data_IF_170981484095
#
_entry.id   IF_170981484095
#
_cell.length_a   1.000
_cell.length_b   1.000
_cell.length_c   1.000
_cell.angle_alpha   90.00
_cell.angle_beta   90.00
_cell.angle_gamma   90.00
#
_symmetry.space_group_name_H-M   'P 1'
#
loop_
_entity.id
_entity.type
_entity.pdbx_description
1 polymer ?
#
# COMPACT_ATOMS: atom_id res chain seq x y z
N UNK A 1 -52.87 66.79 -11.54
CA UNK A 1 -51.88 66.65 -10.53
C UNK A 1 -52.12 65.02 -10.53
N UNK A 2 -50.95 64.60 -10.16
CA UNK A 2 -50.63 62.92 -10.09
C UNK A 2 -51.22 62.17 -10.95
N UNK A 3 -50.53 61.76 -11.83
CA UNK A 3 -50.04 59.96 -12.11
C UNK A 3 -50.92 58.91 -11.63
N UNK A 4 -51.63 57.87 -12.28
CA UNK A 4 -51.54 56.70 -12.02
C UNK A 4 -51.52 55.33 -13.02
N UNK A 5 -50.50 55.17 -12.40
CA UNK A 5 -50.13 53.45 -12.62
C UNK A 5 -50.37 52.81 -13.68
N UNK A 6 -49.26 52.38 -14.86
CA UNK A 6 -49.23 50.82 -15.83
C UNK A 6 -48.84 50.33 -14.61
N UNK A 7 -49.29 49.28 -14.38
CA UNK A 7 -48.47 48.21 -13.36
C UNK A 7 -48.11 47.44 -14.88
N UNK A 8 -47.04 46.81 -15.06
CA UNK A 8 -46.61 46.36 -16.25
C UNK A 8 -46.23 45.07 -15.37
N UNK A 9 -47.06 43.55 -15.20
CA UNK A 9 -46.21 42.44 -14.64
C UNK A 9 -45.38 42.03 -15.25
N UNK A 10 -44.49 42.05 -14.95
CA UNK A 10 -42.90 41.71 -15.78
C UNK A 10 -43.35 39.88 -14.29
N UNK A 11 -43.80 38.96 -15.39
CA UNK A 11 -43.61 37.35 -14.84
C UNK A 11 -42.10 37.00 -14.59
N UNK A 12 -41.75 36.92 -13.54
CA UNK A 12 -40.50 36.62 -13.42
C UNK A 12 -40.58 35.32 -13.25
N UNK A 13 -40.33 34.62 -14.69
CA UNK A 13 -39.75 33.24 -15.03
C UNK A 13 -38.60 32.92 -14.31
N UNK A 14 -38.66 32.78 -12.94
CA UNK A 14 -37.34 32.00 -12.06
C UNK A 14 -37.50 30.51 -12.86
N UNK A 15 -36.85 29.99 -13.92
CA UNK A 15 -36.61 29.01 -14.07
C UNK A 15 -35.70 28.08 -12.85
N UNK A 16 -35.88 27.11 -12.34
CA UNK A 16 -35.33 26.77 -11.50
C UNK A 16 -34.42 25.77 -12.08
N UNK A 17 -33.40 26.24 -12.75
CA UNK A 17 -32.02 25.70 -13.41
C UNK A 17 -32.05 24.28 -12.02
N UNK A 18 -32.21 23.18 -13.00
CA UNK A 18 -31.87 22.29 -11.83
C UNK A 18 -30.82 22.43 -11.65
N UNK A 19 -29.88 22.08 -10.57
CA UNK A 19 -28.51 21.97 -10.60
C UNK A 19 -27.75 20.67 -10.76
N UNK A 20 -26.73 20.65 -12.06
CA UNK A 20 -26.05 19.81 -12.28
C UNK A 20 -25.71 18.51 -11.04
N UNK A 21 -25.87 17.35 -11.12
CA UNK A 21 -25.80 16.26 -10.59
C UNK A 21 -24.62 15.70 -10.22
N UNK A 22 -23.35 15.84 -9.40
CA UNK A 22 -21.99 15.42 -9.93
C UNK A 22 -21.66 14.47 -8.64
N UNK A 23 -20.95 13.57 -8.88
CA UNK A 23 -20.45 12.72 -7.92
C UNK A 23 -19.29 12.40 -8.30
N UNK A 24 -18.45 11.80 -7.09
CA UNK A 24 -17.44 11.20 -7.31
C UNK A 24 -17.47 9.60 -6.73
N UNK A 25 -17.01 8.70 -7.97
CA UNK A 25 -17.02 7.07 -7.83
C UNK A 25 -16.04 6.24 -7.89
N UNK A 26 -15.83 5.57 -6.62
CA UNK A 26 -14.70 4.46 -6.55
C UNK A 26 -15.15 3.05 -7.01
N UNK A 27 -14.54 1.79 -7.21
CA UNK A 27 -14.94 0.83 -6.75
C UNK A 27 -14.54 -0.07 -6.13
N UNK A 28 -15.30 -0.86 -4.96
CA UNK A 28 -14.66 -1.45 -4.14
C UNK A 28 -14.43 -3.31 -4.10
N UNK A 29 -13.63 -3.89 -4.60
CA UNK A 29 -14.02 -5.24 -5.04
C UNK A 29 -12.99 -6.35 -3.81
N UNK A 30 -12.16 -5.67 -3.08
CA UNK A 30 -11.57 -6.42 -2.06
C UNK A 30 -11.53 -5.71 -0.59
N UNK A 31 -11.63 -6.28 0.48
CA UNK A 31 -11.62 -5.49 1.81
C UNK A 31 -10.18 -5.06 2.23
N UNK A 32 -8.86 -5.66 1.42
CA UNK A 32 -7.72 -5.07 1.21
C UNK A 32 -7.38 -3.73 1.23
N UNK A 33 -8.41 -3.41 0.30
CA UNK A 33 -8.92 -1.73 0.05
C UNK A 33 -9.75 -1.30 0.86
N UNK A 34 -10.28 -1.24 2.01
CA UNK A 34 -10.75 -0.70 3.01
C UNK A 34 -10.17 0.83 3.40
N UNK A 35 -8.69 0.59 3.87
CA UNK A 35 -8.25 1.65 4.67
C UNK A 35 -7.91 2.83 3.43
N UNK A 36 -7.53 2.51 2.00
CA UNK A 36 -7.20 3.36 1.09
C UNK A 36 -8.60 4.14 0.92
N UNK A 37 -9.89 3.05 0.94
CA UNK A 37 -10.93 3.95 0.40
C UNK A 37 -11.83 5.16 1.63
N UNK A 38 -10.73 5.08 2.85
CA UNK A 38 -11.57 5.54 3.58
C UNK A 38 -10.69 6.58 3.66
N UNK A 39 -9.15 6.52 3.46
CA UNK A 39 -8.40 7.90 3.57
C UNK A 39 -8.80 9.04 1.91
N UNK A 40 -9.24 8.20 1.04
CA UNK A 40 -9.70 8.79 0.57
C UNK A 40 -11.57 9.56 0.29
N UNK A 41 -11.92 8.32 1.47
CA UNK A 41 -13.77 9.30 1.66
C UNK A 41 -13.16 10.67 2.76
N UNK A 42 -12.45 10.34 3.68
CA UNK A 42 -12.15 11.61 4.31
C UNK A 42 -11.30 12.35 3.50
N UNK A 43 -10.10 12.32 2.34
CA UNK A 43 -9.91 13.59 2.30
C UNK A 43 -10.79 14.21 0.59
N UNK A 44 -12.08 13.63 0.25
CA UNK A 44 -12.54 14.28 -0.60
C UNK A 44 -13.89 15.30 -0.03
N UNK A 45 -14.42 14.54 1.56
CA UNK A 45 -14.55 15.42 2.30
C UNK A 45 -14.26 16.70 2.98
N UNK A 46 -13.00 16.59 3.25
CA UNK A 46 -12.21 17.87 3.75
C UNK A 46 -11.64 18.66 2.78
N UNK A 47 -11.72 18.86 1.09
CA UNK A 47 -11.66 18.73 0.01
C UNK A 47 -12.84 19.71 -0.81
N UNK A 48 -13.92 19.27 -0.51
CA UNK A 48 -15.11 19.86 -0.85
C UNK A 48 -16.70 19.15 -0.28
N UNK A 49 -16.93 18.60 0.84
CA UNK A 49 -18.39 18.07 1.01
C UNK A 49 -19.51 18.44 0.35
N UNK A 50 -19.76 19.30 -0.67
CA UNK A 50 -20.78 19.55 -1.58
C UNK A 50 -20.79 18.64 -2.26
N UNK A 51 -20.34 17.57 -3.09
CA UNK A 51 -19.74 16.80 -4.14
C UNK A 51 -20.11 15.35 -3.03
N UNK A 52 -21.18 14.54 -3.71
CA UNK A 52 -21.72 13.30 -2.99
C UNK A 52 -20.17 12.04 -2.96
N UNK A 53 -19.96 11.41 -2.24
CA UNK A 53 -18.75 10.39 -2.81
C UNK A 53 -19.85 9.07 -2.82
N UNK A 54 -19.41 8.31 -3.78
CA UNK A 54 -20.04 6.91 -3.80
C UNK A 54 -18.91 5.79 -3.91
N UNK A 55 -19.10 4.66 -3.20
CA UNK A 55 -18.43 3.62 -3.61
C UNK A 55 -18.93 2.31 -4.00
N UNK A 56 -19.09 1.49 -5.28
CA UNK A 56 -19.60 0.86 -5.89
C UNK A 56 -19.17 -0.25 -5.12
N UNK A 57 -19.62 -1.63 -3.78
CA UNK A 57 -19.35 -2.34 -3.71
C UNK A 57 -19.59 -3.85 -4.18
N UNK A 58 -18.62 -4.46 -4.04
CA UNK A 58 -18.81 -6.17 -5.30
C UNK A 58 -19.63 -6.83 -3.71
N UNK A 59 -19.90 -8.21 -3.97
CA UNK A 59 -20.61 -9.46 -3.13
C UNK A 59 -19.30 -9.64 -2.50
N UNK A 60 -17.87 -9.57 -2.90
CA UNK A 60 -16.84 -10.12 -1.64
C UNK A 60 -16.64 -8.88 -0.75
N UNK A 61 -17.27 -7.95 -0.38
CA UNK A 61 -17.18 -6.58 0.78
C UNK A 61 -17.84 -7.08 1.57
N UNK A 62 -17.34 -7.19 3.25
CA UNK A 62 -17.98 -7.56 4.32
C UNK A 62 -18.43 -6.81 4.83
N UNK A 63 -20.37 -6.86 5.46
CA UNK A 63 -20.38 -5.54 6.33
C UNK A 63 -20.26 -4.85 6.92
N UNK A 64 -19.06 -5.08 7.76
CA UNK A 64 -18.05 -4.28 8.85
C UNK A 64 -17.47 -3.26 7.84
N UNK A 65 -16.93 -3.79 6.65
CA UNK A 65 -15.90 -2.43 6.27
C UNK A 65 -17.43 -1.52 5.14
N UNK A 66 -18.33 -2.08 5.01
CA UNK A 66 -19.38 -1.21 4.33
C UNK A 66 -19.78 -0.15 5.51
N UNK A 67 -20.35 -0.33 6.46
CA UNK A 67 -20.57 0.11 7.73
C UNK A 67 -19.55 1.07 8.07
N UNK A 68 -18.43 0.42 8.45
CA UNK A 68 -17.07 1.78 8.48
C UNK A 68 -17.10 2.89 7.29
N UNK A 69 -17.46 2.70 6.24
CA UNK A 69 -17.71 3.68 4.94
C UNK A 69 -18.74 4.28 5.18
N UNK A 70 -19.86 4.01 5.46
CA UNK A 70 -21.15 4.65 5.85
C UNK A 70 -21.08 5.53 6.80
N UNK A 71 -20.14 4.88 7.68
CA UNK A 71 -20.11 5.83 8.75
C UNK A 71 -19.43 6.96 8.91
N UNK A 72 -18.64 7.03 7.77
CA UNK A 72 -17.63 8.49 7.30
C UNK A 72 -18.57 9.32 6.27
N UNK A 73 -19.80 9.06 5.92
CA UNK A 73 -20.22 9.66 5.09
C UNK A 73 -20.51 9.29 3.25
N UNK A 74 -20.00 8.04 3.53
CA UNK A 74 -19.91 7.32 2.01
C UNK A 74 -21.03 7.01 1.53
N UNK A 75 -21.41 7.39 0.33
CA UNK A 75 -22.71 6.47 0.08
C UNK A 75 -22.70 5.36 -1.05
N UNK A 76 -23.26 3.89 -0.75
CA UNK A 76 -23.05 2.58 -0.84
C UNK A 76 -23.52 2.43 -1.74
N UNK A 77 -23.07 2.22 -3.19
CA UNK A 77 -24.26 1.32 -4.08
C UNK A 77 -23.33 0.16 -4.04
N UNK A 78 -24.24 -0.92 -4.25
CA UNK A 78 -24.02 -2.88 -4.21
C UNK A 78 -24.10 -3.11 -5.34
N UNK A 79 -23.53 -3.63 -6.34
CA UNK A 79 -23.43 -4.39 -7.65
C UNK A 79 -22.35 -5.44 -8.04
N UNK A 80 -23.20 -6.31 -8.82
CA UNK A 80 -21.90 -7.66 -9.16
C UNK A 80 -21.31 -7.06 -9.54
N UNK A 81 -19.82 -8.20 -9.07
CA UNK A 81 -18.75 -7.99 -9.81
C UNK A 81 -18.35 -8.05 -11.35
N UNK A 82 -17.69 -7.38 -12.00
CA UNK A 82 -17.80 -7.93 -13.62
C UNK A 82 -16.11 -8.55 -13.80
N UNK A 83 -15.72 -9.89 -13.70
CA UNK A 83 -15.03 -10.41 -14.37
C UNK A 83 -14.45 -10.37 -15.53
N UNK A 84 -12.66 -10.06 -15.51
CA UNK A 84 -12.10 -10.23 -17.18
C UNK A 84 -12.49 -11.36 -17.64
N UNK A 85 -12.77 -11.33 -19.36
CA UNK A 85 -12.48 -12.98 -19.46
C UNK A 85 -10.89 -13.33 -19.59
N UNK A 86 -10.07 -12.95 -19.25
CA UNK A 86 -8.46 -13.48 -18.92
C UNK A 86 -8.80 -14.15 -17.90
N UNK A 87 -9.59 -14.55 -16.99
CA UNK A 87 -9.54 -15.06 -15.67
C UNK A 87 -8.53 -16.46 -15.91
N UNK A 88 -8.21 -17.15 -16.69
CA UNK A 88 -7.51 -18.48 -16.88
C UNK A 88 -6.10 -17.96 -16.41
N UNK A 89 -5.70 -16.77 -17.06
CA UNK A 89 -4.32 -16.59 -17.41
C UNK A 89 -3.53 -16.05 -15.53
N UNK A 90 -2.99 -16.68 -15.18
CA UNK A 90 -2.17 -16.16 -13.60
C UNK A 90 -2.05 -14.37 -13.94
N UNK A 91 -1.52 -13.99 -14.82
CA UNK A 91 -1.44 -12.51 -14.85
C UNK A 91 -2.66 -11.78 -14.82
N UNK A 92 -3.92 -12.05 -15.38
CA UNK A 92 -5.05 -11.70 -15.11
C UNK A 92 -6.02 -11.37 -14.03
N UNK A 93 -5.75 -12.25 -13.14
CA UNK A 93 -6.53 -12.58 -11.71
C UNK A 93 -6.75 -11.45 -10.89
N UNK A 94 -6.05 -10.64 -11.33
CA UNK A 94 -6.53 -9.61 -10.33
C UNK A 94 -6.98 -8.22 -10.63
N UNK A 95 -7.05 -8.35 -11.84
CA UNK A 95 -8.05 -7.19 -12.45
C UNK A 95 -9.65 -7.56 -12.71
N UNK A 96 -10.56 -6.61 -12.86
CA UNK A 96 -12.22 -6.94 -13.16
C UNK A 96 -12.24 -5.64 -13.43
N UNK A 97 -13.45 -5.75 -14.36
CA UNK A 97 -14.14 -4.91 -15.40
C UNK A 97 -15.61 -3.95 -14.91
N UNK A 98 -15.44 -4.22 -13.27
CA UNK A 98 -16.68 -3.39 -12.51
C UNK A 98 -16.96 -2.04 -12.68
N UNK A 99 -15.76 -1.78 -13.28
CA UNK A 99 -16.02 -0.27 -13.82
C UNK A 99 -16.76 0.14 -14.60
N UNK A 100 -17.17 -0.87 -15.56
CA UNK A 100 -17.80 -0.30 -16.72
C UNK A 100 -19.57 -0.45 -15.81
N UNK A 101 -19.78 -0.48 -14.72
CA UNK A 101 -20.73 -0.12 -13.76
C UNK A 101 -21.12 1.32 -13.76
N UNK A 102 -20.68 1.97 -13.89
CA UNK A 102 -20.40 3.28 -13.91
C UNK A 102 -21.44 4.14 -14.94
N UNK A 103 -21.25 3.73 -16.25
CA UNK A 103 -22.10 4.40 -17.09
C UNK A 103 -23.74 4.34 -16.91
N UNK A 104 -23.95 3.30 -16.07
CA UNK A 104 -25.66 3.09 -15.78
C UNK A 104 -26.07 3.87 -14.59
N UNK A 105 -25.18 4.90 -13.68
CA UNK A 105 -25.42 5.75 -12.45
C UNK A 105 -26.38 6.57 -13.64
N UNK A 106 -27.46 6.70 -14.04
CA UNK A 106 -27.80 7.67 -14.96
C UNK A 106 -28.73 9.00 -14.08
N UNK A 107 -28.90 8.28 -12.83
CA UNK A 107 -29.23 9.56 -11.69
C UNK A 107 -28.52 10.54 -11.18
N UNK A 108 -26.88 10.55 -12.32
CA UNK A 108 -26.26 12.05 -12.43
C UNK A 108 -26.15 12.23 -13.25
N UNK A 109 -25.33 13.36 -13.33
CA UNK A 109 -24.98 14.29 -14.90
C UNK A 109 -23.87 14.18 -15.26
N UNK A 110 -22.83 14.02 -14.33
CA UNK A 110 -21.14 13.71 -14.88
C UNK A 110 -20.90 13.16 -13.31
N UNK A 111 -20.14 12.31 -13.74
CA UNK A 111 -19.08 11.30 -12.52
C UNK A 111 -17.64 11.38 -13.16
N UNK A 112 -16.78 11.84 -11.88
CA UNK A 112 -15.65 11.52 -11.66
C UNK A 112 -15.34 9.89 -11.21
N UNK A 113 -15.13 9.22 -12.10
CA UNK A 113 -14.13 8.09 -11.14
C UNK A 113 -12.86 8.15 -10.80
N UNK A 114 -12.29 7.66 -9.52
CA UNK A 114 -11.33 7.44 -8.66
C UNK A 114 -10.76 6.49 -8.44
N UNK A 115 -9.71 5.69 -8.71
CA UNK A 115 -9.04 4.45 -8.31
C UNK A 115 -8.78 4.71 -6.43
N UNK A 116 -8.44 3.38 -5.64
CA UNK A 116 -8.33 3.47 -4.53
C UNK A 116 -7.11 4.26 -4.17
N UNK A 117 -6.36 3.92 -4.95
CA UNK A 117 -5.42 4.44 -4.59
C UNK A 117 -4.35 5.51 -5.32
N UNK A 118 -5.92 6.27 -5.32
CA UNK A 118 -5.20 8.21 -5.40
C UNK A 118 -5.48 9.23 -4.08
N UNK A 119 -4.65 9.93 -4.19
CA UNK A 119 -5.05 10.85 -3.23
C UNK A 119 -5.10 12.40 -3.73
N UNK A 120 -6.10 13.36 -3.81
CA UNK A 120 -6.76 14.29 -4.22
C UNK A 120 -5.86 15.66 -3.18
N UNK A 121 -4.48 16.44 -3.72
CA UNK A 121 -4.26 17.50 -3.12
C UNK A 121 -5.06 18.55 -2.63
N UNK A 122 -5.65 19.41 -3.66
CA UNK A 122 -6.41 19.74 -3.73
C UNK A 122 -7.86 19.84 -4.23
N UNK A 123 -9.13 20.86 -4.39
CA UNK A 123 -10.49 20.59 -4.77
C UNK A 123 -10.37 20.28 -6.10
N UNK A 124 -10.51 19.65 -6.69
CA UNK A 124 -10.41 19.14 -8.17
C UNK A 124 -12.08 18.96 -8.38
N UNK A 125 -13.04 20.07 -8.09
CA UNK A 125 -14.18 19.84 -8.95
C UNK A 125 -14.68 20.32 -10.02
N UNK A 126 -13.22 21.18 -10.52
CA UNK A 126 -13.24 21.81 -12.30
C UNK A 126 -13.19 20.61 -12.93
N UNK A 127 -12.81 19.19 -12.79
CA UNK A 127 -13.17 18.44 -13.81
C UNK A 127 -14.60 17.85 -13.88
N UNK A 128 -15.11 18.35 -13.03
CA UNK A 128 -16.94 17.98 -14.09
C UNK A 128 -17.41 18.80 -15.31
N UNK A 129 -16.33 19.91 -15.50
CA UNK A 129 -17.12 20.35 -16.75
C UNK A 129 -15.79 20.51 -17.69
N UNK A 130 -15.25 18.72 -17.83
CA UNK A 130 -14.71 18.14 -18.78
C UNK A 130 -14.77 18.03 -20.52
N UNK A 131 -16.55 17.09 -20.49
CA UNK A 131 -16.60 16.88 -21.61
C UNK A 131 -17.79 14.94 -21.10
N UNK A 132 -17.96 14.89 -22.11
CA UNK A 132 -18.64 13.01 -21.84
C UNK A 132 -17.75 12.17 -21.52
N UNK A 133 -16.68 12.07 -21.63
CA UNK A 133 -15.08 11.28 -21.23
C UNK A 133 -14.33 11.88 -21.32
N UNK A 134 -13.24 11.90 -20.19
CA UNK A 134 -11.94 12.59 -20.23
C UNK A 134 -11.41 11.56 -19.43
N UNK A 135 -10.39 11.63 -19.68
CA UNK A 135 -8.97 10.80 -18.65
C UNK A 135 -7.80 11.49 -19.06
N UNK A 136 -6.45 11.53 -18.15
CA UNK A 136 -5.23 11.63 -18.18
C UNK A 136 -4.39 10.78 -19.51
N UNK A 137 -3.63 11.29 -20.30
CA UNK A 137 -2.52 10.23 -20.64
C UNK A 137 -1.22 10.08 -20.31
N UNK A 138 -0.58 8.82 -19.82
CA UNK A 138 0.69 8.72 -19.72
C UNK A 138 1.41 8.81 -20.31
N UNK A 139 2.97 8.66 -20.28
CA UNK A 139 4.25 8.48 -21.54
C UNK A 139 3.31 7.94 -23.13
N UNK A 140 2.01 7.32 -23.28
CA UNK A 140 2.10 6.82 -24.40
C UNK A 140 0.46 7.73 -25.21
N UNK A 141 0.11 6.82 -25.98
CA UNK A 141 -0.95 6.94 -27.06
C UNK A 141 -2.03 6.47 -25.96
N UNK A 142 -1.74 5.82 -24.64
CA UNK A 142 -2.86 5.31 -23.97
C UNK A 142 -3.63 5.76 -22.89
N UNK A 143 -4.30 6.32 -22.00
CA UNK A 143 -5.12 6.93 -21.36
C UNK A 143 -4.61 5.73 -19.55
N UNK A 144 -4.78 6.57 -18.27
CA UNK A 144 -4.72 5.76 -17.26
C UNK A 144 -6.17 5.95 -16.98
N UNK A 145 -6.84 4.74 -16.30
CA UNK A 145 -8.01 4.42 -15.98
C UNK A 145 -8.07 4.88 -14.74
N UNK A 146 -7.40 5.10 -13.70
CA UNK A 146 -7.28 5.47 -12.52
C UNK A 146 -7.79 6.84 -11.97
N UNK A 147 -8.24 7.42 -13.14
CA UNK A 147 -8.71 8.69 -13.05
C UNK A 147 -9.09 9.24 -14.14
N UNK A 148 -10.82 9.56 -14.36
CA UNK A 148 -11.72 9.69 -15.65
C UNK A 148 -12.45 10.39 -15.28
N UNK A 149 -13.40 10.99 -15.81
CA UNK A 149 -14.86 11.84 -16.22
C UNK A 149 -15.52 10.99 -17.09
N UNK A 150 -16.96 10.91 -17.42
CA UNK A 150 -17.94 10.53 -17.96
C UNK A 150 -19.71 11.36 -17.84
N UNK A 151 -19.91 11.00 -18.62
CA UNK A 151 -21.78 11.33 -18.45
C UNK A 151 -22.16 9.66 -18.44
N UNK A 152 -22.80 9.33 -17.19
CA UNK A 152 -23.54 8.21 -17.46
C UNK A 152 -24.30 8.01 -18.51
N UNK A 153 -24.17 6.51 -19.42
CA UNK A 153 -25.49 6.65 -20.44
C UNK A 153 -25.45 4.85 -20.56
N UNK A 154 -26.98 4.43 -20.06
CA UNK A 154 -27.07 3.53 -19.81
C UNK A 154 -26.81 2.77 -21.48
N UNK A 155 -27.32 2.80 -22.64
CA UNK A 155 -26.61 2.58 -24.35
C UNK A 155 -24.66 2.64 -24.30
N UNK A 156 -24.29 3.42 -24.10
CA UNK A 156 -23.06 3.19 -23.34
C UNK A 156 -22.46 1.74 -22.75
N UNK A 157 -23.05 1.64 -21.67
CA UNK A 157 -23.23 0.84 -21.12
C UNK A 157 -23.32 -0.53 -21.10
N UNK A 158 -24.78 -0.98 -21.90
CA UNK A 158 -25.08 -2.29 -22.64
C UNK A 158 -24.30 -2.48 -24.13
N UNK A 159 -23.45 -1.59 -24.15
CA UNK A 159 -22.69 -1.27 -25.42
C UNK A 159 -21.26 -2.17 -24.87
N UNK A 160 -20.61 -1.59 -24.22
CA UNK A 160 -19.85 -2.20 -23.34
C UNK A 160 -19.95 -3.96 -22.63
N UNK A 161 -20.90 -3.66 -22.34
CA UNK A 161 -21.43 -5.33 -21.70
C UNK A 161 -21.21 -6.29 -22.52
N UNK A 162 -21.83 -6.06 -24.17
CA UNK A 162 -21.85 -7.08 -25.11
C UNK A 162 -20.24 -7.25 -25.69
N UNK A 163 -19.56 -6.36 -25.24
CA UNK A 163 -18.13 -6.42 -25.74
C UNK A 163 -16.98 -6.62 -24.81
N UNK A 164 -17.62 -6.69 -23.70
CA UNK A 164 -16.38 -7.87 -22.36
C UNK A 164 -15.93 -8.89 -22.59
N UNK A 165 -16.40 -9.98 -23.42
CA UNK A 165 -15.81 -10.97 -24.19
C UNK A 165 -15.02 -11.04 -24.85
N UNK A 166 -15.60 -10.46 -25.95
CA UNK A 166 -15.22 -10.33 -27.70
C UNK A 166 -13.66 -8.97 -27.78
N UNK A 167 -13.92 -8.05 -26.99
CA UNK A 167 -13.19 -6.46 -26.88
C UNK A 167 -11.78 -7.23 -26.36
N UNK A 168 -10.44 -6.88 -27.26
CA UNK A 168 -9.00 -7.25 -26.55
C UNK A 168 -8.74 -6.33 -25.60
N UNK A 169 -8.20 -6.29 -24.60
CA UNK A 169 -7.63 -5.67 -23.74
C UNK A 169 -6.31 -5.91 -23.67
N UNK A 170 -5.13 -4.87 -23.80
CA UNK A 170 -3.84 -4.65 -23.87
C UNK A 170 -3.10 -5.39 -22.72
N UNK A 171 -3.58 -5.08 -21.65
CA UNK A 171 -3.04 -5.83 -20.16
C UNK A 171 -3.74 -6.85 -19.25
N UNK A 172 -4.76 -7.38 -20.10
CA UNK A 172 -6.24 -8.31 -19.67
C UNK A 172 -7.12 -7.25 -18.61
N UNK A 173 -6.63 -5.91 -18.08
CA UNK A 173 -8.08 -5.26 -17.40
C UNK A 173 -8.64 -4.53 -17.87
N UNK A 174 -9.22 -3.55 -17.21
CA UNK A 174 -10.24 -2.39 -17.17
C UNK A 174 -9.47 -1.15 -18.08
N UNK A 175 -8.17 -0.92 -17.77
CA UNK A 175 -7.72 0.15 -18.55
C UNK A 175 -7.58 -0.12 -19.66
N UNK A 176 -7.10 -1.56 -20.36
CA UNK A 176 -6.84 -1.94 -21.50
C UNK A 176 -7.88 -2.03 -22.74
N UNK A 177 -9.26 -2.51 -21.57
CA UNK A 177 -10.41 -2.53 -22.15
C UNK A 177 -11.09 -0.87 -23.04
N UNK A 178 -10.98 -0.11 -21.53
CA UNK A 178 -11.27 1.12 -21.71
C UNK A 178 -10.54 2.07 -23.10
N UNK A 179 -9.11 2.01 -22.89
CA UNK A 179 -8.36 2.41 -24.16
C UNK A 179 -9.00 1.87 -25.35
N UNK A 180 -9.85 0.52 -25.50
CA UNK A 180 -9.86 0.21 -26.31
C UNK A 180 -11.16 0.64 -26.81
N UNK A 181 -12.20 0.93 -26.53
CA UNK A 181 -13.66 1.21 -26.06
C UNK A 181 -13.03 3.17 -26.77
N UNK A 182 -12.86 3.29 -26.36
CA UNK A 182 -12.45 5.42 -25.87
C UNK A 182 -11.38 5.66 -27.08
N UNK A 183 -10.90 4.65 -28.19
CA UNK A 183 -9.78 4.60 -29.42
C UNK A 183 -9.43 6.32 -29.19
N UNK A 184 -10.94 7.35 -29.58
CA UNK A 184 -10.46 8.31 -30.14
C UNK A 184 -9.70 9.52 -29.22
N UNK A 185 -10.23 9.45 -27.72
CA UNK A 185 -10.08 10.04 -26.74
C UNK A 185 -8.40 10.73 -26.96
N UNK A 186 -7.65 10.14 -27.74
CA UNK A 186 -5.91 10.81 -27.84
C UNK A 186 -6.00 11.65 -28.95
N UNK A 187 -7.37 11.96 -29.99
CA UNK A 187 -7.45 12.91 -30.97
C UNK A 187 -8.17 14.45 -30.25
N UNK A 188 -8.91 14.14 -28.89
CA UNK A 188 -9.70 15.28 -28.51
C UNK A 188 -8.52 16.23 -28.26
N UNK A 189 -8.84 17.52 -28.17
CA UNK A 189 -8.63 18.83 -27.32
C UNK A 189 -8.00 18.47 -25.91
N UNK A 190 -7.45 19.44 -25.23
CA UNK A 190 -6.68 19.29 -24.06
C UNK A 190 -8.11 20.28 -22.93
N UNK A 191 -8.39 19.63 -21.97
CA UNK A 191 -9.68 20.59 -20.96
C UNK A 191 -8.58 21.82 -20.31
N UNK A 192 -9.24 22.97 -20.73
CA UNK A 192 -8.57 23.99 -19.59
C UNK A 192 -9.51 24.02 -18.43
N UNK A 193 -8.87 23.68 -17.49
CA UNK A 193 -9.86 23.88 -15.78
C UNK A 193 -9.97 25.22 -15.39
N UNK A 194 -9.23 26.55 -16.27
CA UNK A 194 -9.32 27.70 -15.97
C UNK A 194 -10.24 28.70 -17.29
N UNK A 195 -10.75 28.06 -17.77
CA UNK A 195 -12.05 28.48 -18.54
C UNK A 195 -13.38 27.84 -18.47
N UNK A 196 -13.81 27.41 -17.92
CA UNK A 196 -15.20 27.21 -17.42
C UNK A 196 -16.61 27.17 -18.33
N UNK A 197 -16.42 28.74 -18.70
CA UNK A 197 -17.60 29.52 -19.48
C UNK A 197 -17.41 28.83 -20.77
N UNK A 198 -16.14 27.94 -21.74
CA UNK A 198 -16.33 27.24 -22.65
C UNK A 198 -16.54 25.90 -21.91
N UNK A 199 -18.44 26.02 -21.72
CA UNK A 199 -18.65 24.54 -21.79
C UNK A 199 -18.41 23.69 -23.09
N UNK A 200 -17.67 22.95 -23.04
CA UNK A 200 -17.13 21.49 -24.19
C UNK A 200 -18.73 21.09 -24.76
N UNK A 201 -19.66 21.67 -25.27
CA UNK A 201 -20.89 21.88 -25.32
C UNK A 201 -20.88 20.92 -26.98
N UNK A 202 -19.88 20.97 -27.70
CA UNK A 202 -19.33 19.97 -28.61
C UNK A 202 -18.46 18.95 -28.38
N UNK A 203 -17.72 18.99 -27.45
CA UNK A 203 -16.66 17.98 -27.09
C UNK A 203 -16.76 16.68 -26.42
N UNK A 204 -17.36 15.67 -27.29
CA UNK A 204 -17.72 14.81 -26.58
C UNK A 204 -16.57 14.15 -25.46
N UNK A 205 -15.23 14.43 -25.81
CA UNK A 205 -14.58 13.77 -25.31
C UNK A 205 -13.41 14.93 -25.00
N UNK A 206 -12.61 14.81 -23.86
CA UNK A 206 -11.14 16.00 -23.53
C UNK A 206 -10.23 15.33 -22.86
N UNK A 207 -8.52 15.66 -23.00
CA UNK A 207 -7.85 15.02 -22.15
C UNK A 207 -7.53 15.73 -21.19
N UNK A 208 -7.09 15.44 -20.22
CA UNK A 208 -7.09 15.78 -18.39
C UNK A 208 -5.52 16.13 -18.49
N UNK A 209 -5.35 17.05 -18.34
CA UNK A 209 -3.67 17.37 -17.71
C UNK A 209 -3.14 16.22 -16.76
N UNK A 210 -1.74 16.19 -17.09
CA UNK A 210 -0.95 14.61 -16.24
C UNK A 210 -1.40 15.51 -14.46
N UNK A 211 -1.99 16.33 -14.14
CA UNK A 211 -1.97 16.79 -12.64
C UNK A 211 -3.33 16.25 -12.21
N UNK A 212 -4.00 15.65 -12.85
CA UNK A 212 -5.12 15.37 -12.57
C UNK A 212 -5.13 13.80 -11.86
N UNK A 213 -3.87 13.47 -12.84
CA UNK A 213 -3.36 12.01 -12.63
C UNK A 213 -2.34 11.65 -12.83
N UNK A 214 -1.65 12.17 -11.66
CA UNK A 214 0.27 12.12 -11.44
C UNK A 214 0.34 10.59 -10.98
N UNK A 215 1.02 10.31 -12.07
CA UNK A 215 1.89 9.39 -11.97
C UNK A 215 3.24 9.09 -10.93
N UNK A 216 3.37 8.71 -9.64
CA UNK A 216 4.05 8.52 -9.09
C UNK A 216 5.67 8.38 -9.50
N UNK A 217 5.19 6.99 -10.26
CA UNK A 217 7.03 6.55 -11.33
C UNK A 217 7.39 7.41 -12.24
N UNK A 218 6.86 8.44 -12.27
CA UNK A 218 7.23 9.51 -13.50
C UNK A 218 7.87 10.40 -12.32
N UNK A 219 7.41 10.71 -11.11
CA UNK A 219 8.24 11.50 -10.31
C UNK A 219 9.90 10.52 -9.99
N UNK A 220 9.24 9.56 -9.83
CA UNK A 220 10.67 8.42 -9.33
C UNK A 220 11.91 8.12 -10.40
N UNK A 221 11.29 8.02 -11.26
CA UNK A 221 12.52 8.34 -12.65
C UNK A 221 12.65 9.47 -13.21
N UNK A 222 11.99 10.27 -12.42
CA UNK A 222 12.49 11.66 -12.99
C UNK A 222 13.37 12.70 -11.84
N UNK A 223 13.88 11.62 -10.89
CA UNK A 223 14.61 11.75 -9.40
C UNK A 223 14.41 12.83 -8.74
N UNK A 224 13.07 12.25 -8.20
CA UNK A 224 12.10 12.75 -7.15
C UNK A 224 12.04 14.83 -8.09
N UNK A 225 11.36 14.73 -9.14
CA UNK A 225 11.16 15.93 -9.40
C UNK A 225 9.77 16.14 -10.00
N UNK A 226 9.05 16.85 -9.90
CA UNK A 226 7.48 16.91 -10.63
C UNK A 226 8.04 17.34 -11.70
N UNK A 227 6.93 16.77 -12.65
CA UNK A 227 6.94 17.10 -14.23
C UNK A 227 6.27 18.31 -14.22
N UNK A 228 5.07 18.53 -13.15
CA UNK A 228 3.81 19.20 -13.10
C UNK A 228 3.35 18.85 -12.02
N UNK A 229 2.93 20.12 -10.69
CA UNK A 229 2.31 20.17 -9.84
C UNK A 229 0.89 19.42 -9.77
N UNK A 230 0.90 18.35 -8.86
CA UNK A 230 -0.29 17.30 -8.96
C UNK A 230 -1.56 17.59 -8.08
N UNK A 231 -2.38 17.45 -8.89
CA UNK A 231 -3.90 18.09 -8.03
C UNK A 231 -4.04 16.74 -7.51
N UNK A 232 -3.83 15.67 -8.54
CA UNK A 232 -4.18 13.84 -7.93
C UNK A 232 -2.71 12.98 -7.47
N UNK A 233 -2.66 13.13 -6.96
CA UNK A 233 -1.24 11.65 -6.61
C UNK A 233 -1.87 10.34 -6.99
N UNK A 234 -1.48 9.39 -8.26
CA UNK A 234 -2.19 8.27 -8.37
C UNK A 234 -0.68 6.98 -7.89
N UNK A 235 -0.82 6.54 -7.10
CA UNK A 235 0.46 5.46 -6.58
C UNK A 235 -0.05 4.28 -6.94
N UNK A 236 0.76 4.66 -8.72
CA UNK A 236 0.54 3.68 -9.46
C UNK A 236 1.68 2.04 -9.53
N UNK A 237 3.01 2.49 -8.86
CA UNK A 237 3.88 1.45 -8.36
C UNK A 237 3.17 0.50 -7.52
N UNK A 238 2.92 -0.67 -7.79
CA UNK A 238 3.04 -2.31 -7.58
C UNK A 238 3.93 -2.96 -7.05
N UNK A 239 4.69 -3.35 -6.47
CA UNK A 239 3.64 -3.25 -4.95
C UNK A 239 3.99 -2.61 -3.86
N UNK A 240 4.45 -1.46 -4.29
CA UNK A 240 4.89 -0.04 -3.38
C UNK A 240 3.92 1.27 -3.05
N UNK A 241 2.73 0.14 -2.33
CA UNK A 241 1.56 1.32 -2.14
C UNK A 241 1.90 1.97 -0.63
N UNK A 242 0.88 3.22 -0.30
CA UNK A 242 1.23 3.94 0.55
C UNK A 242 0.58 3.52 1.72
N UNK A 243 -0.02 2.62 2.04
CA UNK A 243 -0.52 2.29 3.45
C UNK A 243 0.07 0.83 3.88
N UNK A 244 1.64 -0.02 2.83
CA UNK A 244 2.39 -0.46 3.49
C UNK A 244 4.02 0.11 4.15
N UNK A 245 3.54 -0.51 5.38
CA UNK A 245 4.37 0.28 6.54
C UNK A 245 6.11 0.29 5.71
N UNK A 246 6.35 -0.88 5.09
CA UNK A 246 7.85 -1.05 4.33
C UNK A 246 8.23 0.29 3.61
N UNK A 247 7.26 0.70 3.32
CA UNK A 247 7.48 1.75 2.39
C UNK A 247 7.37 3.13 2.65
N UNK A 248 7.18 3.69 3.09
CA UNK A 248 7.88 4.88 3.93
C UNK A 248 8.83 5.18 3.93
N UNK A 249 9.90 4.74 4.27
CA UNK A 249 11.35 5.34 4.62
C UNK A 249 11.84 5.42 3.42
N UNK A 250 11.56 4.57 1.76
CA UNK A 250 11.88 4.89 0.89
C UNK A 250 11.22 5.49 -0.03
N UNK A 251 9.88 5.75 0.23
CA UNK A 251 9.11 6.73 -0.76
C UNK A 251 8.51 7.97 -0.24
N UNK A 252 9.15 8.94 -0.49
CA UNK A 252 8.51 10.29 0.01
C UNK A 252 7.33 10.84 -0.07
N UNK A 253 7.19 10.42 -1.23
CA UNK A 253 5.59 10.71 -1.44
C UNK A 253 4.48 9.99 -0.57
N UNK A 254 5.05 9.02 -0.16
CA UNK A 254 4.17 8.69 0.85
C UNK A 254 3.52 9.22 2.28
N UNK A 255 3.99 10.51 2.59
CA UNK A 255 4.02 11.26 3.42
C UNK A 255 2.96 11.99 3.38
N UNK A 256 2.34 12.22 2.19
CA UNK A 256 1.00 12.92 1.85
C UNK A 256 -0.34 11.93 2.36
N UNK A 257 -0.08 10.60 1.62
CA UNK A 257 -1.34 9.69 2.34
C UNK A 257 -1.21 9.16 3.64
N UNK A 258 0.10 9.35 4.34
CA UNK A 258 0.75 9.33 5.65
C UNK A 258 -0.33 10.43 6.57
N UNK A 259 -0.17 11.41 6.03
CA UNK A 259 -0.56 13.13 6.38
C UNK A 259 -2.37 12.68 6.38
N UNK A 260 -2.66 12.45 5.73
CA UNK A 260 -4.40 12.35 5.49
C UNK A 260 -4.68 11.25 6.43
N UNK A 261 -3.99 10.39 6.18
CA UNK A 261 -4.50 8.91 7.19
C UNK A 261 -4.05 9.51 8.77
N UNK A 262 -3.41 10.11 9.14
CA UNK A 262 -3.36 10.94 10.43
C UNK A 262 -4.33 11.69 11.14
N UNK A 263 -4.87 12.60 9.42
CA UNK A 263 -5.87 13.37 9.66
C UNK A 263 -7.51 12.58 10.08
N UNK A 264 -7.60 11.21 9.25
CA UNK A 264 -8.91 10.67 9.41
C UNK A 264 -8.99 9.74 10.73
N UNK A 265 -7.85 9.53 11.51
CA UNK A 265 -7.40 8.60 12.53
C UNK A 265 -7.74 9.42 13.55
N UNK A 266 -7.60 10.66 13.42
CA UNK A 266 -8.03 12.07 14.75
C UNK A 266 -9.07 12.22 14.64
N UNK A 267 -9.91 12.55 12.68
CA UNK A 267 -11.35 12.70 13.13
C UNK A 267 -12.66 11.45 13.68
N UNK A 268 -12.04 10.47 13.72
CA UNK A 268 -13.01 8.70 14.15
C UNK A 268 -12.74 8.65 15.33
N UNK A 269 -11.54 8.78 16.14
CA UNK A 269 -10.87 8.42 17.41
C UNK A 269 -10.30 7.92 17.49
N UNK A 270 -9.82 7.28 16.74
CA UNK A 270 -8.61 5.77 15.97
C UNK A 270 -7.33 6.46 17.22
N UNK A 271 -7.08 5.45 18.20
CA UNK A 271 -6.21 5.58 19.11
C UNK A 271 -4.61 5.32 18.47
N UNK A 272 -3.82 6.04 17.90
CA UNK A 272 -2.91 5.90 17.70
C UNK A 272 -1.68 4.68 18.76
N UNK A 273 -1.92 5.52 20.01
CA UNK A 273 -1.40 5.20 21.39
C UNK A 273 -2.09 3.61 21.52
N UNK A 274 -2.92 3.47 21.32
CA UNK A 274 -3.96 1.92 21.44
C UNK A 274 -3.39 0.84 20.20
N UNK A 275 -3.28 1.17 19.43
CA UNK A 275 -2.61 0.31 18.21
C UNK A 275 -1.49 0.24 18.41
N UNK A 276 -0.31 0.77 18.61
CA UNK A 276 1.32 1.05 19.07
C UNK A 276 1.36 0.61 20.48
N UNK A 277 0.25 0.04 21.28
CA UNK A 277 0.59 -0.72 22.19
C UNK A 277 -0.20 -2.34 22.28
N UNK A 278 -0.83 -2.15 21.25
CA UNK A 278 -1.58 -3.65 20.59
C UNK A 278 -0.01 -4.24 20.01
N UNK A 279 0.33 -3.27 19.02
CA UNK A 279 1.97 -4.11 18.56
C UNK A 279 2.86 -4.31 19.25
N UNK A 280 3.01 -3.48 20.84
CA UNK A 280 4.06 -3.86 21.71
C UNK A 280 3.64 -5.12 22.38
N UNK A 281 2.21 -4.89 22.60
CA UNK A 281 1.98 -6.52 23.31
C UNK A 281 2.18 -7.66 22.89
N UNK A 282 2.06 -7.99 21.26
CA UNK A 282 2.01 -8.91 20.64
C UNK A 282 2.73 -9.15 20.44
N UNK A 283 4.34 -8.56 20.12
CA UNK A 283 5.39 -8.67 20.14
C UNK A 283 6.05 -9.22 21.41
N UNK A 284 5.96 -8.42 22.14
CA UNK A 284 6.17 -9.47 24.00
C UNK A 284 5.72 -10.57 23.90
N UNK A 285 4.14 -10.76 23.52
CA UNK A 285 3.69 -12.22 23.96
C UNK A 285 4.62 -13.22 22.92
N UNK A 286 4.86 -12.87 21.30
CA UNK A 286 5.37 -13.66 20.86
C UNK A 286 6.89 -13.93 21.22
N UNK A 287 7.34 -12.90 21.58
CA UNK A 287 8.80 -12.96 21.90
C UNK A 287 8.99 -13.96 22.99
N UNK A 288 7.82 -14.39 23.83
CA UNK A 288 8.05 -14.79 24.89
C UNK A 288 7.45 -16.49 24.62
N UNK A 289 6.50 -16.47 23.75
CA UNK A 289 6.02 -17.64 22.88
C UNK A 289 7.39 -18.70 22.25
N UNK A 290 8.29 -18.09 21.61
CA UNK A 290 9.46 -18.33 20.96
C UNK A 290 10.64 -18.49 22.16
N UNK A 291 10.87 -18.05 23.04
CA UNK A 291 11.81 -17.80 24.61
C UNK A 291 10.85 -19.85 25.22
N UNK A 292 9.99 -19.89 25.36
CA UNK A 292 9.19 -21.34 25.99
C UNK A 292 9.56 -22.04 24.75
N UNK A 293 9.39 -21.80 23.40
CA UNK A 293 9.51 -23.11 22.53
C UNK A 293 10.73 -23.51 22.57
N UNK A 294 11.93 -22.53 22.73
CA UNK A 294 13.44 -22.56 23.07
C UNK A 294 13.39 -23.92 24.75
N UNK A 295 12.81 -23.60 25.26
CA UNK A 295 13.04 -24.53 26.78
C UNK A 295 12.38 -26.05 26.07
N UNK A 296 11.70 -25.62 25.94
CA UNK A 296 10.75 -27.37 25.26
C UNK A 296 11.62 -28.26 24.18
N UNK A 297 11.94 -27.54 23.29
CA UNK A 297 13.22 -27.72 22.68
C UNK A 297 14.48 -28.37 23.34
N UNK A 298 14.92 -27.72 23.86
CA UNK A 298 16.29 -27.80 25.10
C UNK A 298 15.74 -28.87 25.92
N UNK A 299 14.74 -29.30 26.67
CA UNK A 299 14.23 -30.16 27.32
C UNK A 299 14.08 -31.75 26.25
N UNK A 300 13.44 -31.71 25.72
CA UNK A 300 13.46 -32.65 24.57
C UNK A 300 14.66 -33.24 23.85
N UNK A 301 16.08 -32.35 23.87
CA UNK A 301 16.74 -32.60 23.32
C UNK A 301 18.36 -32.87 24.31
N UNK A 302 17.77 -32.96 25.26
CA UNK A 302 18.61 -32.94 26.51
C UNK A 302 19.50 -34.55 26.19
N UNK A 303 18.43 -35.24 26.05
CA UNK A 303 19.14 -36.90 25.63
C UNK A 303 19.71 -37.01 24.91
N UNK A 304 19.42 -36.63 23.43
CA UNK A 304 19.87 -36.55 22.33
C UNK A 304 20.82 -36.20 21.19
N UNK A 305 21.91 -35.67 22.69
CA UNK A 305 23.01 -34.81 21.61
C UNK A 305 23.49 -35.39 20.68
N UNK A 306 23.82 -35.02 19.22
CA UNK A 306 24.22 -35.32 18.00
C UNK A 306 25.81 -34.92 18.03
N UNK A 307 26.79 -36.10 18.39
CA UNK A 307 27.80 -35.65 18.57
C UNK A 307 28.59 -35.47 17.24
N UNK A 308 28.39 -35.32 16.24
CA UNK A 308 28.76 -35.19 14.96
C UNK A 308 29.27 -33.63 14.75
N UNK A 309 30.51 -32.90 14.64
CA UNK A 309 31.08 -31.50 14.61
C UNK A 309 30.60 -30.91 13.27
N UNK A 310 29.95 -29.98 13.19
CA UNK A 310 29.60 -29.59 11.73
C UNK A 310 30.60 -28.81 11.18
N UNK A 311 30.76 -28.88 9.78
CA UNK A 311 32.02 -27.93 9.05
C UNK A 311 31.52 -26.70 9.12
N UNK A 312 32.29 -25.55 8.91
CA UNK A 312 32.21 -24.23 8.87
C UNK A 312 31.25 -24.08 7.98
N UNK A 313 31.46 -24.35 6.35
CA UNK A 313 30.44 -24.03 5.49
C UNK A 313 28.98 -24.60 6.28
N UNK A 314 28.53 -25.54 6.85
CA UNK A 314 27.60 -26.03 7.19
C UNK A 314 27.15 -25.08 8.65
N UNK A 315 27.81 -24.63 9.32
CA UNK A 315 27.17 -23.17 10.54
C UNK A 315 27.19 -22.33 9.79
N UNK A 316 28.21 -22.18 8.64
CA UNK A 316 27.49 -20.55 8.19
C UNK A 316 26.07 -20.76 6.91
N UNK A 317 26.01 -21.48 6.30
CA UNK A 317 25.11 -21.82 6.14
C UNK A 317 24.20 -22.04 6.29
N UNK A 318 23.57 -22.43 7.69
CA UNK A 318 22.52 -23.00 8.68
C UNK A 318 22.18 -21.08 8.97
N UNK A 319 23.54 -20.49 9.31
CA UNK A 319 23.14 -19.06 9.51
C UNK A 319 22.44 -17.57 8.41
N UNK A 320 23.47 -18.52 7.27
CA UNK A 320 22.68 -17.45 6.53
C UNK A 320 20.39 -17.55 5.70
N UNK A 321 20.76 -19.13 5.94
CA UNK A 321 19.48 -19.83 5.72
C UNK A 321 18.55 -19.32 6.66
N UNK A 322 18.92 -19.44 8.40
CA UNK A 322 18.01 -19.56 9.56
C UNK A 322 17.20 -17.34 9.17
N UNK A 323 18.87 -16.87 8.60
CA UNK A 323 18.32 -15.44 9.17
C UNK A 323 17.35 -14.91 7.36
N UNK A 324 17.61 -15.49 6.55
CA UNK A 324 16.77 -15.45 5.64
C UNK A 324 15.27 -15.50 5.83
N UNK A 325 14.88 -16.94 6.45
CA UNK A 325 13.66 -17.33 6.24
C UNK A 325 13.01 -16.53 7.87
N UNK A 326 13.64 -16.25 8.82
CA UNK A 326 13.34 -15.05 9.77
C UNK A 326 13.03 -14.06 9.15
N UNK A 327 13.41 -13.27 8.38
CA UNK A 327 13.37 -11.97 7.49
C UNK A 327 12.08 -11.98 6.54
N UNK A 328 12.27 -13.69 6.10
CA UNK A 328 10.84 -13.98 5.34
C UNK A 328 9.50 -13.98 6.03
N UNK A 329 9.88 -14.12 7.12
CA UNK A 329 8.67 -14.83 8.00
C UNK A 329 8.09 -13.81 8.48
N UNK A 330 9.07 -13.11 9.20
CA UNK A 330 8.52 -11.57 9.92
C UNK A 330 8.15 -10.57 8.82
N UNK A 331 8.17 -10.78 7.50
CA UNK A 331 7.37 -10.08 6.39
C UNK A 331 6.11 -10.25 6.55
N UNK A 332 5.71 -11.60 6.51
CA UNK A 332 4.24 -12.36 6.68
C UNK A 332 3.90 -11.94 7.84
N UNK A 333 4.32 -12.17 9.06
CA UNK A 333 3.78 -11.99 10.54
C UNK A 333 3.33 -10.15 10.72
N UNK A 334 3.71 -9.43 10.11
CA UNK A 334 3.53 -7.61 10.36
C UNK A 334 2.88 -7.73 9.84
N UNK A 335 1.74 -6.62 10.57
CA UNK A 335 0.50 -6.13 10.10
C UNK A 335 0.72 -5.31 9.01
N UNK A 336 0.16 -5.11 7.79
CA UNK A 336 0.53 -4.75 6.67
C UNK A 336 -0.13 -3.10 6.91
N UNK A 337 -0.92 -3.26 7.10
CA UNK A 337 -1.94 -1.33 7.48
C UNK A 337 -1.81 -0.67 8.57
N UNK A 338 -0.70 -1.56 9.75
CA UNK A 338 -0.28 -0.58 11.33
C UNK A 338 0.59 0.48 10.68
N UNK A 339 0.90 1.43 11.79
CA UNK A 339 1.63 2.33 11.43
C UNK A 339 3.24 2.42 10.98
N UNK A 340 3.13 2.99 10.19
CA UNK A 340 4.95 2.88 9.79
C UNK A 340 6.12 2.60 10.92
N UNK A 341 6.40 3.85 11.50
CA UNK A 341 7.18 3.69 12.75
C UNK A 341 7.30 2.98 13.85
N UNK A 342 5.62 2.25 14.32
CA UNK A 342 5.54 1.39 15.31
C UNK A 342 5.75 0.12 14.53
N UNK A 343 5.76 -0.02 13.22
CA UNK A 343 5.60 -1.12 12.54
C UNK A 343 6.88 -1.93 12.32
N UNK A 344 8.08 -0.74 11.74
CA UNK A 344 9.74 -1.10 11.68
C UNK A 344 10.08 -1.07 12.95
N UNK A 345 9.54 -0.92 14.01
CA UNK A 345 10.24 -1.17 15.41
C UNK A 345 9.83 -2.45 15.82
N UNK A 346 8.37 -3.32 15.58
CA UNK A 346 8.02 -4.32 16.06
C UNK A 346 8.88 -5.54 15.41
N UNK A 347 9.05 -4.95 13.33
CA UNK A 347 9.71 -5.87 12.65
C UNK A 347 11.17 -6.02 13.43
N UNK A 348 12.29 -5.22 13.46
CA UNK A 348 13.08 -4.95 14.09
C UNK A 348 13.44 -5.46 15.12
N UNK A 349 12.55 -5.80 15.84
CA UNK A 349 12.63 -6.02 17.09
C UNK A 349 12.29 -7.74 17.33
N UNK A 350 11.37 -8.22 16.21
CA UNK A 350 11.38 -9.33 16.61
C UNK A 350 12.14 -10.55 15.43
N UNK A 351 12.71 -10.02 14.34
CA UNK A 351 13.91 -10.10 13.70
C UNK A 351 14.79 -10.58 14.29
N UNK A 352 15.61 -9.58 15.44
CA UNK A 352 16.12 -9.64 16.67
C UNK A 352 16.41 -10.82 17.71
N UNK A 353 15.18 -10.76 18.24
CA UNK A 353 14.93 -11.81 19.24
C UNK A 353 14.82 -13.28 18.39
N UNK A 354 14.00 -13.46 17.14
CA UNK A 354 13.83 -14.72 16.39
C UNK A 354 14.94 -15.28 16.54
N UNK A 355 16.13 -14.46 15.55
CA UNK A 355 17.29 -14.96 15.62
C UNK A 355 18.03 -15.46 16.40
N UNK A 356 18.02 -14.30 17.70
CA UNK A 356 19.08 -15.06 18.51
C UNK A 356 19.00 -15.90 19.19
N UNK A 357 17.24 -16.29 19.86
CA UNK A 357 16.73 -17.45 20.14
C UNK A 357 17.15 -18.64 19.77
N UNK A 358 16.83 -18.56 17.94
CA UNK A 358 16.61 -19.42 17.19
C UNK A 358 18.03 -20.03 17.11
N UNK A 359 18.77 -19.35 17.14
CA UNK A 359 19.97 -19.92 16.65
C UNK A 359 20.93 -20.17 18.65
N UNK A 360 20.65 -19.21 19.75
CA UNK A 360 21.25 -19.98 20.89
C UNK A 360 20.27 -21.80 20.70
N UNK A 361 18.71 -21.73 20.51
CA UNK A 361 18.33 -22.93 20.42
C UNK A 361 19.34 -24.04 19.96
N UNK A 362 19.97 -23.59 18.89
CA UNK A 362 20.75 -24.67 18.16
C UNK A 362 22.19 -24.86 18.68
N UNK A 363 22.72 -23.80 18.79
CA UNK A 363 23.73 -23.86 19.61
C UNK A 363 23.84 -24.62 20.81
N UNK A 364 22.70 -24.78 21.91
CA UNK A 364 22.46 -25.19 23.03
C UNK A 364 22.31 -26.75 22.89
N UNK A 365 21.28 -27.50 21.33
CA UNK A 365 20.73 -28.73 21.25
C UNK A 365 22.54 -29.02 20.89
N UNK A 366 23.21 -28.20 19.42
CA UNK A 366 24.50 -29.28 18.63
C UNK A 366 25.26 -28.76 19.72
N UNK A 367 25.95 -28.84 20.57
CA UNK A 367 27.22 -28.41 21.31
C UNK A 367 27.00 -28.55 22.86
N UNK A 368 25.94 -28.18 23.12
CA UNK A 368 25.42 -28.42 24.83
C UNK A 368 25.81 -26.91 25.60
N UNK A 369 26.05 -26.23 24.92
CA UNK A 369 26.71 -24.26 25.54
C UNK A 369 25.57 -23.64 25.43
N UNK A 370 25.57 -22.65 26.41
CA UNK A 370 24.70 -21.97 26.47
C UNK A 370 25.32 -20.32 25.99
N UNK A 371 24.92 -19.77 24.94
CA UNK A 371 25.40 -18.35 24.54
C UNK A 371 25.39 -17.71 26.13
N UNK A 372 26.94 -16.95 26.33
CA UNK A 372 26.21 -15.96 27.26
C UNK A 372 24.93 -14.84 27.18
N UNK A 373 24.45 -14.28 28.36
CA UNK A 373 23.21 -13.58 28.53
C UNK A 373 24.09 -11.81 27.74
N UNK A 374 25.59 -11.69 27.90
CA UNK A 374 26.31 -10.16 27.00
C UNK A 374 26.14 -10.59 25.79
N UNK A 375 26.39 -12.06 25.17
CA UNK A 375 26.40 -12.22 23.75
C UNK A 375 25.25 -12.26 23.09
N UNK A 376 24.31 -13.00 24.06
CA UNK A 376 22.68 -13.05 23.30
C UNK A 376 21.88 -11.38 23.40
N UNK A 377 22.16 -10.45 24.81
CA UNK A 377 21.94 -8.97 24.33
C UNK A 377 22.73 -8.20 23.51
N UNK A 378 23.75 -8.65 22.98
CA UNK A 378 24.59 -8.15 22.03
C UNK A 378 24.07 -8.23 20.44
N UNK A 379 23.79 -9.60 20.34
CA UNK A 379 22.82 -9.82 19.01
C UNK A 379 21.85 -8.89 18.73
N UNK A 380 21.13 -9.25 19.79
CA UNK A 380 19.96 -8.10 20.06
C UNK A 380 20.18 -6.82 19.61
N UNK A 381 21.17 -6.18 20.31
CA UNK A 381 21.94 -4.81 19.82
C UNK A 381 21.91 -4.67 18.37
N UNK A 382 22.85 -5.36 17.84
CA UNK A 382 23.79 -5.36 16.51
C UNK A 382 22.44 -5.32 15.80
N UNK A 383 21.36 -6.42 15.89
CA UNK A 383 20.61 -6.61 14.80
C UNK A 383 19.38 -5.02 14.66
N UNK A 384 18.69 -4.79 15.91
CA UNK A 384 17.67 -3.20 16.53
C UNK A 384 19.03 -2.07 15.62
N UNK A 385 20.43 -1.95 16.16
CA UNK A 385 20.81 -0.67 15.62
C UNK A 385 21.17 -0.57 14.23
N UNK A 386 21.19 -2.23 13.32
CA UNK A 386 21.58 -1.90 11.96
C UNK A 386 20.16 -1.50 11.18
N UNK A 387 18.68 -1.78 11.36
CA UNK A 387 17.43 -1.70 11.56
C UNK A 387 17.25 -0.44 11.56
N UNK A 388 17.56 0.13 12.67
CA UNK A 388 17.52 1.77 12.89
C UNK A 388 18.49 2.53 12.03
N UNK A 389 19.97 2.62 11.90
CA UNK A 389 21.04 3.08 10.94
C UNK A 389 19.86 3.21 9.56
N UNK A 390 19.59 1.89 9.31
CA UNK A 390 18.79 1.78 7.72
C UNK A 390 17.73 2.62 7.67
N UNK A 391 17.01 2.55 9.02
CA UNK A 391 15.48 3.85 9.04
C UNK A 391 15.97 5.24 9.10
N UNK A 392 17.41 5.15 9.72
CA UNK A 392 17.04 7.49 9.66
C UNK A 392 17.79 7.31 8.24
N UNK A 393 18.99 6.81 7.87
CA UNK A 393 19.77 6.95 6.50
C UNK A 393 18.88 7.14 6.09
N UNK A 394 17.82 6.17 5.74
CA UNK A 394 16.81 6.38 4.61
C UNK A 394 15.60 7.88 4.69
N UNK A 395 15.23 8.03 5.66
CA UNK A 395 14.70 8.91 6.14
C UNK A 395 15.52 10.59 5.86
N UNK A 396 16.39 10.45 6.33
CA UNK A 396 17.19 12.06 5.78
C UNK A 396 17.95 11.72 4.50
N UNK A 397 17.51 11.00 3.69
CA UNK A 397 18.18 11.34 2.45
C UNK A 397 16.95 11.76 1.71
N UNK A 398 16.69 12.97 1.00
CA UNK A 398 15.69 13.46 -0.01
C UNK A 398 15.60 12.93 -1.33
N UNK A 399 17.07 12.32 -1.53
CA UNK A 399 17.09 11.76 -3.00
C UNK A 399 16.50 9.97 -3.06
N UNK A 400 14.91 9.66 -3.78
CA UNK A 400 14.74 7.96 -3.75
C UNK A 400 15.77 7.42 -4.23
N UNK A 401 16.34 7.99 -5.30
CA UNK A 401 17.26 6.94 -5.95
C UNK A 401 18.85 5.93 -5.27
N UNK A 402 19.10 6.89 -4.59
CA UNK A 402 19.76 7.16 -2.89
C UNK A 402 19.39 6.77 -1.86
N UNK A 403 17.91 6.46 -1.65
CA UNK A 403 17.54 5.61 -0.60
C UNK A 403 17.01 3.94 -1.32
N UNK A 404 17.17 4.27 -2.29
CA UNK A 404 16.73 2.74 -2.80
C UNK A 404 17.78 2.08 -2.87
N UNK A 405 18.79 2.79 -3.70
CA UNK A 405 20.07 2.05 -3.77
C UNK A 405 21.17 1.36 -2.27
N UNK A 406 20.53 2.52 -0.96
CA UNK A 406 20.81 2.16 0.10
C UNK A 406 20.40 1.07 0.75
N UNK A 407 19.24 1.05 0.18
CA UNK A 407 18.11 -0.08 1.22
C UNK A 407 18.60 -1.53 0.82
N UNK A 408 18.72 -1.86 -1.00
CA UNK A 408 19.52 -2.44 -1.35
C UNK A 408 20.44 -2.97 -1.06
N UNK A 409 21.58 -1.89 -0.85
CA UNK A 409 22.71 -2.29 -0.17
C UNK A 409 22.51 -2.69 1.64
N UNK A 410 21.92 -2.06 2.10
CA UNK A 410 21.69 -2.86 3.54
C UNK A 410 21.38 -4.18 3.61
N UNK A 411 20.19 -4.23 3.00
CA UNK A 411 20.04 -6.13 2.90
C UNK A 411 21.09 -6.60 2.70
N UNK A 412 21.96 -6.46 1.59
CA UNK A 412 22.75 -7.44 1.29
C UNK A 412 23.85 -7.24 2.65
N UNK A 413 24.42 -6.16 3.19
CA UNK A 413 25.57 -5.76 4.13
C UNK A 413 24.79 -6.40 5.30
N UNK A 414 23.32 -6.05 5.68
CA UNK A 414 22.89 -6.62 7.15
C UNK A 414 23.02 -8.23 6.96
N UNK A 415 22.53 -8.95 5.65
CA UNK A 415 22.15 -10.57 5.81
C UNK A 415 23.71 -11.04 5.79
N UNK A 416 24.80 -10.82 5.10
CA UNK A 416 26.43 -11.21 5.52
C UNK A 416 26.76 -10.85 6.97
N UNK A 417 26.53 -9.57 7.59
CA UNK A 417 27.82 -9.42 8.55
C UNK A 417 26.66 -9.72 9.78
N UNK A 418 24.93 -10.20 9.63
CA UNK A 418 24.28 -10.69 11.05
C UNK A 418 24.56 -12.32 10.77
N UNK A 419 24.89 -12.90 9.91
CA UNK A 419 25.14 -14.27 9.61
C UNK A 419 26.27 -14.87 9.88
N UNK A 420 27.51 -13.58 9.61
CA UNK A 420 28.67 -13.73 10.04
C UNK A 420 28.75 -13.51 11.53
N UNK A 421 28.09 -13.06 12.10
CA UNK A 421 28.03 -12.45 13.90
C UNK A 421 27.78 -13.48 14.49
N UNK A 422 26.40 -13.31 13.99
CA UNK A 422 25.94 -14.98 14.87
C UNK A 422 26.31 -16.08 15.31
N UNK A 423 27.17 -16.59 13.89
CA UNK A 423 27.70 -17.74 14.03
C UNK A 423 29.36 -17.48 14.34
N UNK A 424 29.52 -16.70 14.62
CA UNK A 424 31.67 -16.39 15.34
C UNK A 424 30.89 -15.95 17.18
N UNK A 425 29.82 -15.83 17.38
CA UNK A 425 29.58 -15.28 18.43
C UNK A 425 28.87 -16.29 19.20
N UNK A 426 27.79 -16.30 18.97
CA UNK A 426 26.60 -17.36 19.12
C UNK A 426 26.89 -18.90 19.29
N UNK A 427 27.75 -19.04 17.87
CA UNK A 427 28.23 -20.67 17.64
C UNK A 427 29.05 -20.95 18.17
N UNK A 428 30.39 -20.14 17.03
CA UNK A 428 31.76 -20.08 17.72
C UNK A 428 32.70 -20.50 19.04
N UNK A 429 31.95 -18.98 19.25
CA UNK A 429 32.85 -18.39 21.06
C UNK A 429 32.32 -19.02 21.72
N UNK A 430 30.97 -20.05 21.72
CA UNK A 430 30.46 -20.75 22.72
C UNK A 430 31.15 -21.94 23.19
N UNK A 431 31.40 -22.72 22.16
CA UNK A 431 32.16 -23.96 22.35
C UNK A 431 33.66 -23.73 23.09
N UNK A 432 34.32 -22.53 23.58
CA UNK A 432 35.65 -22.40 23.88
C UNK A 432 35.85 -22.69 25.57
N UNK A 433 34.68 -22.66 26.29
CA UNK A 433 35.02 -22.53 27.92
C UNK A 433 35.17 -24.15 28.50
N UNK A 434 34.74 -25.45 27.44
CA UNK A 434 34.27 -26.68 28.27
C UNK A 434 35.68 -27.70 27.76
N UNK A 435 36.72 -27.37 26.40
CA UNK A 435 36.93 -28.13 26.01
C UNK A 435 38.73 -27.72 26.58
N UNK A 436 38.86 -27.41 27.81
CA UNK A 436 40.12 -26.73 28.44
C UNK A 436 40.41 -28.19 29.52
N UNK A 437 39.59 -28.84 29.87
CA UNK A 437 39.47 -29.61 31.40
C UNK A 437 39.80 -31.13 30.72
N UNK A 438 40.14 -31.95 29.33
CA UNK A 438 39.79 -33.03 29.36
C UNK A 438 40.92 -33.61 28.37
N UNK A 439 42.55 -33.17 28.93
CA UNK A 439 43.27 -34.40 28.37
C UNK A 439 44.46 -33.80 29.38
N UNK A 440 44.31 -35.32 30.20
CA UNK A 440 45.56 -35.82 30.55
C UNK A 440 45.16 -37.13 31.40
N UNK A 441 45.30 -38.54 30.84
CA UNK A 441 45.48 -39.82 31.87
C UNK A 441 46.84 -40.05 32.06
N UNK A 442 47.25 -39.32 32.90
CA UNK A 442 49.00 -40.23 33.50
C UNK A 442 48.69 -41.40 33.59
N UNK A 443 48.94 -42.01 32.48
CA UNK A 443 49.42 -43.42 32.73
C UNK A 443 50.81 -43.79 32.03
N UNK A 444 51.92 -43.45 32.96
CA UNK A 444 53.44 -44.20 32.70
C UNK A 444 54.03 -43.61 33.86
N UNK A 445 54.08 -44.22 34.73
CA UNK A 445 54.86 -44.46 36.00
C UNK A 445 54.74 -45.90 36.48
N UNK A 446 55.89 -46.91 35.81
CA UNK A 446 56.44 -47.86 36.68
C UNK A 446 57.50 -48.25 35.45
#
# INVERSE_FOLDING_TARGET
MFWTKCIVFSIIFTGFVNSEKFAYVSVLSSNDFLLPAQVLAHRLKMLNDSIPYIIIVTQDINNDSISALQNQGVQIQHDLKIDTPYLKTHRARKYQYTKIRLWQMTEFDVIAHLDLDVLPLENISSIFHCGDFCASFRHSDMFNSGVFVLKPNIEVFKDMEKHVQSMISYDGGDQGFLNTYFSDLKYSGMFNEYNLTRRCENDKMSRLSAAFNYDIGMYYLNGGRFLVEPKIIHYTMGPTKPWFWWTYPVFDLNHYWFTARLELDSEIGDNYLINCLRLVTFNVLFIAGFYAQKKVLEFIAADNMINENPSKFEKLAFCHFIYLFIIWFNFQITPNYAYPIPTWIFFSSNVAWMTTILISTYTQIRFGNQPSIFLFAGCILLINLSHLMFYVTAAINPYFGKRALFGIAYLIIQHFIVSSYIRRFLIEKTRGKHVRYHRIPISRLE
#
